data_IF_868353624522
#
_entry.id   IF_868353624522
#
_cell.length_a   1.000
_cell.length_b   1.000
_cell.length_c   1.000
_cell.angle_alpha   90.00
_cell.angle_beta   90.00
_cell.angle_gamma   90.00
#
_symmetry.space_group_name_H-M   'P 1'
#
loop_
_entity.id
_entity.type
_entity.pdbx_description
1 polymer ?
#
# COMPACT_ATOMS: atom_id res chain seq x y z
N UNK A 1 -9.69 -20.65 -2.40
CA UNK A 1 -10.27 -19.29 -3.21
C UNK A 1 -9.20 -18.23 -2.64
N UNK A 2 -8.10 -17.99 -3.80
CA UNK A 2 -7.57 -16.34 -3.00
C UNK A 2 -5.96 -16.78 -3.89
N UNK A 3 -5.45 -17.37 -4.31
CA UNK A 3 -3.63 -17.05 -5.20
C UNK A 3 -3.91 -16.87 -6.41
N UNK A 4 -4.77 -16.86 -7.01
CA UNK A 4 -4.89 -16.22 -8.56
C UNK A 4 -4.74 -14.63 -8.43
N UNK A 5 -5.50 -14.20 -7.46
CA UNK A 5 -5.98 -12.69 -7.73
C UNK A 5 -3.83 -12.14 -7.35
N UNK A 6 -3.34 -12.49 -6.37
CA UNK A 6 -1.99 -12.56 -6.24
C UNK A 6 -1.09 -12.36 -7.10
N UNK A 7 -1.00 -13.89 -7.72
CA UNK A 7 -0.52 -13.96 -8.99
C UNK A 7 -0.79 -13.10 -10.29
N UNK A 8 -2.12 -12.76 -10.31
CA UNK A 8 -2.61 -11.55 -11.63
C UNK A 8 -1.98 -10.40 -11.09
N UNK A 9 -2.11 -9.63 -9.83
CA UNK A 9 -1.35 -8.49 -9.14
C UNK A 9 0.01 -8.56 -9.50
N UNK A 10 1.06 -9.59 -9.65
CA UNK A 10 2.30 -9.89 -9.80
C UNK A 10 2.70 -9.70 -11.12
N UNK A 11 1.85 -10.80 -12.08
CA UNK A 11 2.31 -10.21 -13.48
C UNK A 11 1.87 -8.57 -13.53
N UNK A 12 1.24 -8.00 -13.25
CA UNK A 12 1.31 -6.42 -13.30
C UNK A 12 1.95 -6.05 -12.38
N UNK A 13 3.23 -6.25 -12.04
CA UNK A 13 3.89 -5.94 -11.10
C UNK A 13 4.91 -3.94 -11.69
N UNK A 14 5.00 -4.44 -13.06
CA UNK A 14 5.29 -3.48 -13.74
C UNK A 14 4.30 -2.54 -13.90
N UNK A 15 3.63 -2.55 -14.32
CA UNK A 15 2.16 -1.81 -14.53
C UNK A 15 1.80 -0.91 -13.23
N UNK A 16 1.62 -1.63 -12.05
CA UNK A 16 1.18 -1.06 -10.88
C UNK A 16 2.10 -0.05 -10.37
N UNK A 17 3.71 -0.16 -10.26
CA UNK A 17 4.69 0.41 -10.41
C UNK A 17 4.44 1.59 -10.84
N UNK A 18 4.45 1.44 -12.30
CA UNK A 18 4.67 2.65 -13.06
C UNK A 18 3.46 3.40 -12.31
N UNK A 19 2.19 3.52 -12.58
CA UNK A 19 1.16 3.48 -12.23
C UNK A 19 1.33 4.67 -10.63
N UNK A 20 1.93 4.26 -9.66
CA UNK A 20 2.51 4.10 -8.28
C UNK A 20 3.16 5.98 -8.73
N UNK A 21 3.94 5.96 -9.20
CA UNK A 21 5.25 6.83 -9.51
C UNK A 21 3.88 7.71 -10.47
N UNK A 22 3.41 7.49 -11.66
CA UNK A 22 2.47 8.91 -12.02
C UNK A 22 1.52 9.98 -10.95
N UNK A 23 0.83 8.56 -10.20
CA UNK A 23 0.30 9.24 -9.15
C UNK A 23 0.54 9.85 -7.99
N UNK A 24 1.92 9.55 -7.50
CA UNK A 24 2.74 10.29 -6.84
C UNK A 24 3.66 11.46 -7.48
N UNK A 25 3.29 11.50 -8.47
CA UNK A 25 4.44 12.80 -9.36
C UNK A 25 3.26 13.60 -9.60
N UNK A 26 2.22 13.73 -9.80
CA UNK A 26 0.82 14.17 -10.43
C UNK A 26 0.44 15.19 -8.59
N UNK A 27 0.51 14.38 -8.00
CA UNK A 27 -0.46 15.16 -6.76
C UNK A 27 1.23 15.47 -5.33
N UNK A 28 1.34 16.58 -5.46
CA UNK A 28 2.19 16.78 -4.06
C UNK A 28 0.84 17.32 -3.64
N UNK A 29 0.44 16.81 -2.53
CA UNK A 29 0.46 16.79 -1.30
C UNK A 29 1.58 17.46 -0.26
N UNK A 30 1.35 18.62 0.28
CA UNK A 30 2.16 19.27 1.37
C UNK A 30 3.66 18.91 1.27
N UNK A 31 4.19 17.67 0.99
CA UNK A 31 5.42 16.82 1.42
C UNK A 31 6.28 17.25 0.36
N UNK A 32 7.30 17.72 0.43
CA UNK A 32 8.74 18.27 -0.32
C UNK A 32 8.65 17.25 -1.31
N UNK A 33 8.88 17.56 -3.04
CA UNK A 33 8.94 16.68 -4.13
C UNK A 33 10.15 16.03 -4.10
N UNK A 34 10.86 16.34 -3.14
CA UNK A 34 12.43 16.15 -3.80
C UNK A 34 12.42 14.76 -2.67
N UNK A 35 11.80 14.45 -1.60
CA UNK A 35 11.86 13.28 -0.71
C UNK A 35 10.49 12.03 -1.08
N UNK A 36 9.62 12.82 -1.93
CA UNK A 36 8.87 11.61 -2.63
C UNK A 36 9.61 10.77 -3.48
N UNK A 37 10.63 11.42 -4.44
CA UNK A 37 11.12 11.22 -5.49
C UNK A 37 12.35 10.38 -5.11
N UNK A 38 12.38 10.38 -3.69
CA UNK A 38 13.75 9.23 -3.25
C UNK A 38 12.75 8.02 -2.71
N UNK A 39 11.63 7.72 -2.72
CA UNK A 39 10.74 6.72 -2.11
C UNK A 39 10.17 6.04 -3.58
N UNK A 40 10.32 6.23 -4.86
CA UNK A 40 10.48 5.40 -5.99
C UNK A 40 11.10 4.76 -6.10
N UNK A 41 11.94 4.58 -5.02
CA UNK A 41 12.96 3.54 -5.04
C UNK A 41 12.41 2.15 -4.27
N UNK A 42 11.64 2.91 -3.32
CA UNK A 42 10.87 1.59 -2.52
C UNK A 42 9.73 0.89 -3.11
N UNK A 43 9.59 1.78 -4.19
CA UNK A 43 7.90 0.73 -4.83
C UNK A 43 7.56 -0.75 -5.11
N UNK A 44 9.12 -1.16 -5.67
CA UNK A 44 9.26 -2.61 -5.91
C UNK A 44 9.52 -3.58 -4.56
N UNK A 45 9.89 -3.18 -3.74
CA UNK A 45 10.34 -3.74 -2.67
C UNK A 45 8.90 -3.38 -1.38
N UNK A 46 8.56 -2.59 -1.87
CA UNK A 46 7.04 -2.85 -1.08
C UNK A 46 5.58 -3.26 -2.00
N UNK A 47 6.09 -3.29 -2.98
CA UNK A 47 5.01 -3.89 -3.75
C UNK A 47 5.24 -5.42 -3.31
N UNK A 48 6.39 -6.19 -3.31
CA UNK A 48 7.18 -7.74 -2.78
C UNK A 48 6.65 -7.87 -1.44
N UNK A 49 6.66 -6.83 -0.76
CA UNK A 49 5.94 -6.72 0.87
C UNK A 49 4.63 -7.24 0.64
N UNK A 50 3.67 -6.49 0.17
CA UNK A 50 1.87 -6.30 0.07
C UNK A 50 1.96 -7.38 -0.43
N UNK A 51 2.58 -7.74 -2.00
CA UNK A 51 2.39 -8.98 -2.48
C UNK A 51 2.30 -10.10 -1.95
N UNK A 52 3.44 -10.30 -1.45
CA UNK A 52 4.18 -11.78 -0.32
C UNK A 52 3.25 -11.85 0.71
N UNK A 53 2.41 -10.93 0.81
CA UNK A 53 1.32 -10.65 2.34
C UNK A 53 0.18 -11.50 2.07
N UNK A 54 -0.24 -10.90 1.41
CA UNK A 54 -1.87 -11.26 0.46
C UNK A 54 -2.20 -12.62 0.79
N UNK A 55 -1.27 -13.63 0.46
CA UNK A 55 -1.66 -14.97 0.68
C UNK A 55 -1.83 -15.31 1.98
N UNK A 56 -1.37 -14.74 3.25
CA UNK A 56 -1.59 -15.03 4.68
C UNK A 56 -2.62 -14.18 4.70
N UNK A 57 -3.05 -12.91 4.50
CA UNK A 57 -4.08 -12.35 5.13
C UNK A 57 -5.27 -13.07 4.41
N UNK A 58 -5.18 -13.40 3.20
CA UNK A 58 -6.15 -14.66 2.42
C UNK A 58 -6.63 -15.51 3.29
N UNK A 59 -5.95 -16.28 3.67
CA UNK A 59 -6.60 -17.50 4.58
C UNK A 59 -6.55 -17.50 6.21
N UNK A 60 -6.46 -16.39 6.53
CA UNK A 60 -6.57 -15.91 8.01
C UNK A 60 -8.19 -15.49 8.19
N UNK A 61 -8.73 -16.06 9.08
CA UNK A 61 -9.98 -15.72 9.47
C UNK A 61 -10.06 -14.50 10.74
N UNK A 62 -9.03 -14.57 11.39
CA UNK A 62 -9.08 -13.05 12.13
C UNK A 62 -8.76 -11.94 11.33
N UNK A 63 -9.59 -10.80 11.80
CA UNK A 63 -8.85 -10.04 11.49
C UNK A 63 -7.13 -9.04 12.48
N UNK A 64 -6.07 -8.66 11.25
CA UNK A 64 -4.76 -8.17 11.93
C UNK A 64 -5.38 -6.76 12.55
N UNK A 65 -5.17 -6.60 13.09
CA UNK A 65 -4.98 -5.20 14.01
C UNK A 65 -4.49 -4.13 13.12
N UNK A 66 -4.97 -3.05 12.89
CA UNK A 66 -4.52 -2.10 11.53
C UNK A 66 -4.20 -0.98 12.57
N UNK A 67 -2.96 -0.70 12.88
CA UNK A 67 -2.96 -0.03 13.82
C UNK A 67 -2.66 1.34 13.36
N UNK A 68 -3.53 2.41 13.61
CA UNK A 68 -3.51 3.94 12.50
C UNK A 68 -1.96 4.87 13.39
N UNK A 69 -1.06 4.54 12.34
CA UNK A 69 0.11 6.09 13.33
C UNK A 69 -0.42 7.17 13.39
N UNK A 70 0.00 7.31 14.32
CA UNK A 70 -0.37 9.23 14.62
C UNK A 70 1.20 9.56 14.40
N UNK A 71 1.44 10.58 13.35
CA UNK A 71 2.44 11.37 13.64
C UNK A 71 1.51 12.61 13.97
N UNK A 72 2.39 13.18 15.29
CA UNK A 72 2.28 14.30 15.35
C UNK A 72 2.98 15.58 14.56
N UNK A 73 3.98 15.02 13.71
CA UNK A 73 4.60 16.12 12.96
C UNK A 73 3.67 16.35 11.96
N UNK A 74 2.88 15.87 10.89
CA UNK A 74 2.06 15.82 10.02
C UNK A 74 2.92 15.75 8.51
N UNK A 75 4.39 15.62 8.61
CA UNK A 75 5.50 15.56 7.45
C UNK A 75 5.79 14.04 6.67
N UNK A 76 5.02 13.36 7.95
CA UNK A 76 5.25 11.98 7.32
C UNK A 76 5.34 11.79 5.90
N UNK A 77 6.12 11.21 5.08
CA UNK A 77 6.45 10.98 3.39
C UNK A 77 5.56 9.63 2.69
N UNK A 78 5.42 8.77 4.03
CA UNK A 78 4.97 7.80 3.62
C UNK A 78 3.51 7.50 3.06
N UNK A 79 2.80 9.20 4.04
CA UNK A 79 1.54 8.87 3.59
C UNK A 79 0.67 9.33 1.92
N UNK A 80 1.37 10.10 1.71
CA UNK A 80 1.12 10.30 0.30
C UNK A 80 1.45 9.60 -0.70
N UNK A 81 2.81 8.73 -0.02
CA UNK A 81 3.50 7.23 -0.55
C UNK A 81 2.09 6.37 -0.76
N UNK A 82 1.88 5.72 0.20
CA UNK A 82 1.03 4.70 0.26
C UNK A 82 -0.59 4.84 -0.14
N UNK A 83 -1.05 6.53 0.10
CA UNK A 83 -1.61 6.41 -0.77
C UNK A 83 -2.03 6.73 -2.12
N UNK A 84 -1.05 6.82 -2.70
CA UNK A 84 -1.00 6.25 -4.39
C UNK A 84 -0.77 5.13 -4.34
N UNK A 85 -0.09 4.28 -3.56
CA UNK A 85 0.32 3.05 -3.70
C UNK A 85 -1.02 2.13 -3.53
N UNK A 86 -2.30 2.43 -2.73
CA UNK A 86 -3.47 2.14 -2.51
C UNK A 86 -4.26 2.39 -4.05
N UNK A 87 -4.39 3.57 -4.56
CA UNK A 87 -4.71 3.97 -5.98
C UNK A 87 -4.01 2.68 -7.17
N UNK A 88 -2.86 2.67 -7.16
CA UNK A 88 -2.51 2.06 -8.20
C UNK A 88 -2.58 0.26 -8.17
N UNK A 89 -2.77 -0.21 -6.78
CA UNK A 89 -3.02 -1.57 -6.75
C UNK A 89 -4.82 -1.80 -6.51
N UNK A 90 -5.39 -0.64 -6.28
CA UNK A 90 -7.08 -1.06 -6.36
C UNK A 90 -7.56 -0.81 -8.08
N UNK A 91 -6.87 0.01 -8.61
CA UNK A 91 -6.55 0.10 -10.77
C UNK A 91 -6.98 -1.02 -10.97
N UNK A 92 -5.45 -1.63 -11.01
CA UNK A 92 -4.92 -2.81 -11.12
C UNK A 92 -5.76 -4.34 -10.89
N UNK A 93 -6.46 -4.29 -9.28
CA UNK A 93 -6.93 -5.04 -9.32
C UNK A 93 -8.70 -4.94 -9.80
N UNK A 94 -9.32 -3.86 -9.90
CA UNK A 94 -10.75 -3.65 -10.64
C UNK A 94 -10.12 -4.13 -11.88
N UNK A 95 -8.96 -3.81 -12.95
CA UNK A 95 -9.02 -3.98 -14.42
C UNK A 95 -8.83 -5.43 -14.24
N UNK A 96 -8.49 -6.51 -13.24
CA UNK A 96 -8.18 -7.71 -13.53
C UNK A 96 -9.61 -8.20 -13.23
N UNK A 97 -10.01 -8.05 -12.16
CA UNK A 97 -11.71 -8.05 -12.19
C UNK A 97 -12.78 -8.15 -13.05
N UNK A 98 -12.34 -6.66 -13.78
CA UNK A 98 -12.98 -6.69 -15.19
C UNK A 98 -13.22 -7.66 -16.32
N UNK A 99 -11.96 -8.11 -16.08
CA UNK A 99 -11.86 -8.81 -17.44
C UNK A 99 -12.45 -10.37 -16.62
N UNK A 100 -12.77 -11.03 -15.76
CA UNK A 100 -13.32 -12.00 -15.05
C UNK A 100 -14.91 -12.14 -15.56
N UNK A 101 -15.15 -13.26 -16.66
CA UNK A 101 -16.55 -13.65 -16.34
C UNK A 101 -17.42 -14.10 -15.45
N UNK A 102 -18.39 -13.58 -15.10
CA UNK A 102 -18.88 -14.64 -13.99
C UNK A 102 -17.88 -14.71 -12.44
N UNK A 103 -17.61 -13.50 -12.33
CA UNK A 103 -16.85 -13.27 -11.04
C UNK A 103 -17.45 -13.05 -10.23
N UNK A 104 -17.65 -14.45 -9.05
CA UNK A 104 -18.63 -13.89 -7.67
C UNK A 104 -18.54 -12.64 -7.07
N UNK A 105 -19.64 -11.85 -6.34
CA UNK A 105 -19.45 -10.72 -5.90
C UNK A 105 -18.69 -10.96 -4.50
N UNK A 106 -18.95 -12.04 -3.75
CA UNK A 106 -17.87 -12.50 -2.60
C UNK A 106 -17.06 -12.51 -2.94
N UNK A 107 -15.69 -13.20 -3.98
CA UNK A 107 -14.80 -13.38 -4.19
C UNK A 107 -14.46 -12.11 -4.46
N UNK A 108 -15.36 -11.51 -5.49
CA UNK A 108 -14.06 -9.67 -5.92
C UNK A 108 -14.28 -8.55 -4.45
N UNK A 109 -15.53 -8.75 -3.37
CA UNK A 109 -15.32 -8.48 -2.29
C UNK A 109 -13.84 -8.56 -1.33
N UNK A 110 -13.93 -9.81 -1.11
CA UNK A 110 -12.81 -10.54 -0.10
C UNK A 110 -11.47 -10.26 -0.75
N UNK A 111 -11.08 -10.51 -2.27
CA UNK A 111 -10.18 -9.72 -2.83
C UNK A 111 -10.24 -8.50 -2.38
N UNK A 112 -10.57 -7.56 -2.17
CA UNK A 112 -10.35 -6.54 -2.45
C UNK A 112 -10.35 -6.10 -0.47
N UNK A 113 -11.25 -6.43 0.20
CA UNK A 113 -10.35 -6.42 1.38
C UNK A 113 -9.06 -7.12 2.25
N UNK A 114 -9.06 -7.86 1.31
CA UNK A 114 -7.77 -8.65 1.88
C UNK A 114 -6.46 -7.91 1.30
N UNK A 115 -6.78 -7.04 -0.04
CA UNK A 115 -5.96 -5.92 -0.40
C UNK A 115 -5.70 -5.14 0.45
N UNK A 116 -6.70 -3.96 1.38
CA UNK A 116 -6.95 -3.08 1.84
C UNK A 116 -6.00 -3.62 3.01
N UNK A 117 -6.26 -4.98 3.49
CA UNK A 117 -5.59 -4.99 4.80
C UNK A 117 -4.32 -5.60 4.65
N UNK A 118 -4.02 -5.66 3.18
CA UNK A 118 -2.27 -6.15 3.18
C UNK A 118 -1.80 -5.21 3.25
N UNK A 119 -1.63 -3.75 2.61
CA UNK A 119 -1.57 -2.67 2.17
C UNK A 119 -1.56 -2.09 3.41
N UNK A 120 -2.94 -1.90 4.15
CA UNK A 120 -2.86 -0.93 5.76
C UNK A 120 -1.51 -2.16 6.85
N UNK A 121 -0.95 -3.40 6.72
CA UNK A 121 -0.51 -4.04 7.30
C UNK A 121 0.54 -3.08 7.43
N UNK A 122 1.46 -3.11 5.83
CA UNK A 122 2.82 -2.32 5.75
C UNK A 122 2.49 -1.16 6.25
N UNK A 123 1.73 -0.39 5.58
CA UNK A 123 1.61 1.53 5.54
C UNK A 123 1.67 1.96 7.15
N UNK A 124 1.28 0.54 7.91
CA UNK A 124 0.91 1.09 9.30
C UNK A 124 2.30 0.87 9.86
N UNK A 125 2.76 -0.29 9.16
CA UNK A 125 4.76 -0.37 9.83
C UNK A 125 5.34 0.77 9.54
N UNK A 126 5.26 1.54 8.16
CA UNK A 126 6.23 2.06 7.66
C UNK A 126 6.22 3.38 8.51
N UNK A 127 4.86 4.27 8.31
CA UNK A 127 4.64 5.28 8.99
C UNK A 127 3.93 5.31 10.34
N UNK A 128 4.45 4.11 11.09
CA UNK A 128 4.77 4.18 12.48
C UNK A 128 6.52 4.35 12.98
N UNK A 129 7.02 3.50 12.18
CA UNK A 129 8.63 3.22 12.41
C UNK A 129 9.28 5.34 12.05
N UNK A 130 8.36 5.79 11.43
CA UNK A 130 9.05 6.84 11.29
C UNK A 130 8.50 7.90 11.78
N UNK A 131 7.09 7.86 12.35
CA UNK A 131 6.40 8.74 13.52
C UNK A 131 7.40 8.34 14.48
N UNK A 132 8.18 7.24 15.13
CA UNK A 132 8.79 7.01 16.45
C UNK A 132 10.04 7.49 15.82
N UNK A 133 10.72 7.69 14.99
CA UNK A 133 11.73 8.44 14.66
C UNK A 133 12.07 9.88 14.58
N UNK A 134 10.72 10.05 14.04
CA UNK A 134 10.31 11.59 14.12
C UNK A 134 10.18 12.27 15.46
N UNK A 135 9.63 11.65 16.64
CA UNK A 135 9.46 11.79 17.88
C UNK A 135 10.60 12.23 18.82
N UNK A 136 11.48 10.73 18.50
CA UNK A 136 12.95 10.47 18.93
C UNK A 136 13.46 11.88 18.62
N UNK A 137 13.29 12.50 17.49
CA UNK A 137 14.77 13.71 17.37
C UNK A 137 14.09 15.05 17.92
N UNK A 138 12.88 15.17 17.54
CA UNK A 138 11.99 15.95 18.28
C UNK A 138 12.09 16.29 19.75
N UNK A 139 11.87 15.20 20.60
CA UNK A 139 12.39 14.79 21.58
C UNK A 139 13.96 15.44 22.51
N UNK A 140 14.53 14.48 21.38
CA UNK A 140 16.09 15.23 21.61
C UNK A 140 16.48 16.72 21.74
N UNK A 141 15.48 17.26 21.21
CA UNK A 141 15.77 19.10 21.43
C UNK A 141 15.15 19.73 22.58
N UNK A 142 14.61 18.69 23.02
CA UNK A 142 14.40 19.40 24.57
C UNK A 142 15.22 19.98 25.72
#
# INVERSE_FOLDING_TARGET
MNARFADALREKRAQIRMRWIEIMLIDPADTPRVELRSLVYLIDHTLEEILGALPRVLTRRRPLPVAKPDCHCGDNPYLPYFRAGRLALFEALVWFQAGLKNLDPGERDAAFAALCTAVDRVAGREIGNFAQQCDRRHGATA
#
